data_IF_851348092900
#
_entry.id   IF_851348092900
#
_cell.length_a   1.000
_cell.length_b   1.000
_cell.length_c   1.000
_cell.angle_alpha   90.00
_cell.angle_beta   90.00
_cell.angle_gamma   90.00
#
_symmetry.space_group_name_H-M   'P 1'
#
loop_
_entity.id
_entity.type
_entity.pdbx_description
1 polymer ?
#
# COMPACT_ATOMS: atom_id res chain seq x y z
N UNK A 1 25.07 -31.36 -43.97
CA UNK A 1 23.37 -31.97 -43.87
C UNK A 1 22.79 -31.35 -42.50
N UNK A 2 21.94 -30.86 -42.25
CA UNK A 2 21.33 -30.33 -40.83
C UNK A 2 20.89 -31.16 -40.79
N UNK A 3 20.95 -31.88 -39.37
CA UNK A 3 20.50 -32.71 -38.40
C UNK A 3 19.38 -31.54 -37.22
N UNK A 4 18.55 -31.13 -37.94
CA UNK A 4 17.61 -30.58 -36.73
C UNK A 4 16.82 -31.45 -36.32
N UNK A 5 17.22 -32.02 -34.81
CA UNK A 5 17.19 -32.82 -33.89
C UNK A 5 15.58 -32.00 -32.99
N UNK A 6 14.39 -32.64 -33.56
CA UNK A 6 13.28 -32.53 -33.51
C UNK A 6 12.91 -32.71 -32.21
N UNK A 7 13.42 -32.50 -31.22
CA UNK A 7 12.87 -33.09 -29.62
C UNK A 7 12.90 -32.15 -28.53
N UNK A 8 11.95 -31.05 -28.63
CA UNK A 8 12.12 -30.21 -27.56
C UNK A 8 10.66 -29.66 -27.18
N UNK A 9 9.28 -29.64 -27.94
CA UNK A 9 8.17 -29.32 -27.52
C UNK A 9 8.06 -29.41 -25.99
N UNK A 10 8.01 -30.47 -25.43
CA UNK A 10 7.62 -30.69 -24.50
C UNK A 10 8.95 -29.82 -23.25
N UNK A 11 10.08 -29.61 -23.76
CA UNK A 11 10.83 -28.72 -22.66
C UNK A 11 10.69 -27.39 -22.78
N UNK A 12 10.33 -26.65 -24.32
CA UNK A 12 9.87 -25.61 -24.21
C UNK A 12 8.83 -25.06 -23.58
N UNK A 13 7.65 -26.46 -23.59
CA UNK A 13 6.38 -25.69 -22.96
C UNK A 13 6.53 -26.07 -20.80
N UNK A 14 7.56 -26.71 -21.28
CA UNK A 14 8.38 -26.50 -19.14
C UNK A 14 8.96 -25.30 -18.98
N UNK A 15 10.03 -24.51 -20.04
CA UNK A 15 10.89 -23.48 -19.63
C UNK A 15 10.17 -22.39 -19.97
N UNK A 16 9.15 -22.54 -20.58
CA UNK A 16 7.85 -21.50 -20.81
C UNK A 16 6.75 -21.81 -19.13
N UNK A 17 6.69 -22.40 -18.92
CA UNK A 17 5.18 -22.66 -18.31
C UNK A 17 5.62 -22.70 -17.21
N UNK A 18 6.84 -22.66 -16.17
CA UNK A 18 7.38 -22.86 -14.86
C UNK A 18 7.80 -21.20 -14.62
N UNK A 19 8.07 -20.41 -15.60
CA UNK A 19 7.89 -19.38 -14.83
C UNK A 19 6.93 -18.41 -14.91
N UNK A 20 6.19 -18.75 -16.05
CA UNK A 20 4.56 -18.14 -15.92
C UNK A 20 3.75 -18.63 -14.88
N UNK A 21 3.93 -19.88 -14.91
CA UNK A 21 2.60 -21.01 -13.41
C UNK A 21 3.44 -20.04 -12.12
N UNK A 22 5.07 -19.84 -12.10
CA UNK A 22 5.39 -19.38 -10.88
C UNK A 22 4.88 -17.85 -10.45
N UNK A 23 4.85 -17.24 -11.58
CA UNK A 23 4.41 -15.25 -11.36
C UNK A 23 3.39 -15.50 -11.28
N UNK A 24 1.94 -16.07 -12.49
CA UNK A 24 0.59 -16.87 -11.74
C UNK A 24 0.50 -16.82 -9.88
N UNK A 25 1.14 -17.69 -9.41
CA UNK A 25 1.26 -18.26 -7.99
C UNK A 25 1.69 -17.13 -7.33
N UNK A 26 2.52 -16.40 -7.88
CA UNK A 26 3.00 -15.17 -6.90
C UNK A 26 2.30 -14.20 -6.87
N UNK A 27 1.47 -14.07 -7.50
CA UNK A 27 0.72 -12.81 -8.11
C UNK A 27 -0.67 -13.20 -7.03
N UNK A 28 -1.21 -14.07 -7.25
CA UNK A 28 -1.97 -14.88 -6.28
C UNK A 28 -1.96 -14.51 -4.57
N UNK A 29 -0.55 -14.86 -4.35
CA UNK A 29 -0.62 -14.60 -3.01
C UNK A 29 -0.23 -13.63 -2.50
N UNK A 30 0.11 -12.15 -3.75
CA UNK A 30 0.12 -11.34 -3.34
C UNK A 30 -1.03 -10.87 -3.15
N UNK A 31 -1.80 -10.71 -3.31
CA UNK A 31 -3.58 -10.57 -3.33
C UNK A 31 -3.64 -10.99 -1.84
N UNK A 32 -3.42 -12.13 -1.66
CA UNK A 32 -3.91 -12.67 -0.11
C UNK A 32 -3.35 -11.79 0.65
N UNK A 33 -2.29 -11.68 0.55
CA UNK A 33 -1.28 -10.87 1.82
C UNK A 33 -2.26 -9.43 1.72
N UNK A 34 -2.07 -8.72 0.47
CA UNK A 34 -3.06 -7.34 0.17
C UNK A 34 -4.14 -7.70 1.13
N UNK A 35 -5.27 -8.17 0.51
CA UNK A 35 -6.16 -8.23 1.40
C UNK A 35 -6.33 -8.05 2.99
N UNK A 36 -5.22 -8.71 3.36
CA UNK A 36 -5.16 -9.20 4.77
C UNK A 36 -4.93 -8.34 5.89
N UNK A 37 -3.95 -7.30 5.08
CA UNK A 37 -3.49 -6.03 5.72
C UNK A 37 -3.90 -4.17 5.99
N UNK A 38 -5.17 -4.53 5.37
CA UNK A 38 -5.75 -3.36 4.76
C UNK A 38 -5.81 -2.42 6.27
N UNK A 39 -5.93 -2.74 6.91
CA UNK A 39 -5.92 -2.56 8.66
C UNK A 39 -4.95 -1.19 9.00
N UNK A 40 -3.15 -1.78 8.55
CA UNK A 40 -2.06 -1.15 8.83
C UNK A 40 -2.05 -0.48 7.98
N UNK A 41 -2.27 -0.26 6.73
CA UNK A 41 -2.53 0.98 5.77
C UNK A 41 -3.15 1.81 6.17
N UNK A 42 -4.63 1.57 6.36
CA UNK A 42 -5.80 2.52 7.04
C UNK A 42 -4.68 3.30 8.48
N UNK A 43 -4.48 2.18 9.03
CA UNK A 43 -4.17 2.85 10.52
C UNK A 43 -2.56 4.01 10.12
N UNK A 44 -2.11 3.67 8.98
CA UNK A 44 -0.53 4.24 8.85
C UNK A 44 -1.03 5.54 8.41
N UNK A 45 -1.92 5.67 7.42
CA UNK A 45 -2.90 6.90 6.53
C UNK A 45 -3.25 7.66 7.70
N UNK A 46 -4.43 7.45 8.55
CA UNK A 46 -4.70 8.05 9.20
C UNK A 46 -4.39 8.95 10.54
N UNK A 47 -3.05 7.77 10.85
CA UNK A 47 -1.66 8.42 12.02
C UNK A 47 -1.41 9.32 11.11
N UNK A 48 -0.60 9.39 9.72
CA UNK A 48 0.40 9.99 9.41
C UNK A 48 -0.69 11.62 9.04
N UNK A 49 -1.70 11.34 8.43
CA UNK A 49 -2.74 12.13 8.66
C UNK A 49 -2.62 13.55 9.80
N UNK A 50 -2.75 12.85 10.74
CA UNK A 50 -2.61 13.42 12.28
C UNK A 50 -1.74 14.71 12.36
N UNK A 51 -0.07 13.41 11.83
CA UNK A 51 1.09 14.05 12.46
C UNK A 51 0.59 15.46 11.49
N UNK A 52 0.52 15.11 9.98
CA UNK A 52 0.31 16.34 9.40
C UNK A 52 -0.34 17.67 9.62
N UNK A 53 -1.39 17.23 9.99
CA UNK A 53 -2.49 18.43 10.54
C UNK A 53 -1.53 19.44 11.68
N UNK A 54 -1.25 18.59 12.83
CA UNK A 54 0.10 19.45 13.76
C UNK A 54 1.34 20.49 13.56
N UNK A 55 1.70 19.31 12.03
CA UNK A 55 3.09 19.93 11.93
C UNK A 55 2.64 21.05 10.73
N UNK A 56 1.34 21.16 10.38
CA UNK A 56 0.90 22.34 9.69
C UNK A 56 0.13 23.52 9.82
N UNK A 57 -0.56 22.86 11.50
CA UNK A 57 -0.62 23.77 12.41
C UNK A 57 0.94 24.59 13.39
N UNK A 58 1.32 24.17 13.58
CA UNK A 58 2.84 24.52 14.18
C UNK A 58 3.48 25.58 13.37
N UNK A 59 3.66 25.15 12.13
CA UNK A 59 4.28 25.80 11.19
C UNK A 59 3.47 27.31 10.91
N UNK A 60 2.33 27.24 11.28
CA UNK A 60 1.18 29.05 11.40
C UNK A 60 0.96 28.71 9.80
N UNK A 61 -0.28 29.92 8.97
CA UNK A 61 -0.38 30.08 8.36
C UNK A 61 1.00 31.04 7.21
N UNK A 62 1.11 30.36 6.14
CA UNK A 62 2.17 30.97 5.03
C UNK A 62 1.56 32.14 4.56
N UNK A 63 1.92 33.63 4.19
CA UNK A 63 1.75 35.13 4.35
C UNK A 63 0.79 34.73 3.10
N UNK A 64 0.31 33.80 2.20
CA UNK A 64 -0.80 34.01 1.25
C UNK A 64 -1.31 32.41 0.88
N UNK A 65 -1.22 31.49 1.93
CA UNK A 65 -2.22 30.32 1.74
C UNK A 65 -3.19 30.12 2.80
N UNK A 66 -4.33 30.13 2.95
CA UNK A 66 -4.98 30.02 3.71
C UNK A 66 -4.64 28.40 4.75
N UNK A 67 -5.41 29.04 5.97
CA UNK A 67 -5.05 27.65 6.49
C UNK A 67 -5.22 26.11 6.36
N UNK A 68 -4.56 25.09 5.96
CA UNK A 68 -5.67 24.19 5.55
C UNK A 68 -6.24 22.73 6.46
N UNK A 69 -5.99 23.63 7.94
CA UNK A 69 -6.97 22.62 9.05
C UNK A 69 -7.49 23.63 9.71
N UNK A 70 -8.56 23.82 10.21
CA UNK A 70 -9.05 24.70 11.10
C UNK A 70 -8.95 24.23 12.17
N UNK A 71 -9.00 25.09 13.27
CA UNK A 71 -8.97 25.12 15.17
C UNK A 71 -10.00 23.86 15.44
N UNK A 72 -9.36 22.67 16.07
CA UNK A 72 -10.40 21.61 16.42
C UNK A 72 -10.45 20.66 15.71
N UNK A 73 -9.98 20.72 13.81
CA UNK A 73 -9.96 19.57 13.41
C UNK A 73 -8.85 18.62 13.63
N UNK A 74 -7.58 18.99 13.77
CA UNK A 74 -6.22 18.26 14.66
C UNK A 74 -7.18 16.85 15.70
N UNK A 75 -7.51 17.56 16.80
CA UNK A 75 -8.15 16.85 17.83
C UNK A 75 -9.63 16.37 17.40
N UNK A 76 -10.38 16.71 16.87
CA UNK A 76 -11.50 15.71 15.93
C UNK A 76 -10.73 14.36 15.41
N UNK A 77 -9.69 14.60 14.38
CA UNK A 77 -8.91 13.37 14.25
C UNK A 77 -8.33 12.64 14.69
N UNK A 78 -7.79 12.98 16.29
CA UNK A 78 -7.26 12.18 17.17
C UNK A 78 -8.59 11.00 17.60
N UNK A 79 -9.76 11.88 17.91
CA UNK A 79 -10.68 11.26 18.20
C UNK A 79 -11.59 10.45 17.87
N UNK A 80 -11.77 10.49 16.28
CA UNK A 80 -11.69 9.22 15.11
C UNK A 80 -10.58 8.38 15.09
N UNK A 81 -9.95 8.76 14.95
CA UNK A 81 -8.50 7.54 15.20
C UNK A 81 -8.75 6.67 16.19
N UNK A 82 -8.50 7.23 17.40
CA UNK A 82 -8.74 6.40 18.69
C UNK A 82 -10.43 5.62 18.90
N UNK A 83 -11.28 5.81 18.21
CA UNK A 83 -12.40 5.47 18.26
C UNK A 83 -11.66 4.30 16.95
N UNK A 84 -11.20 4.50 16.27
CA UNK A 84 -11.55 3.59 15.04
C UNK A 84 -10.65 2.36 15.08
N UNK A 85 -9.20 2.63 16.13
CA UNK A 85 -8.30 1.81 15.96
C UNK A 85 -8.10 1.51 17.70
N UNK A 86 -8.75 1.74 18.12
CA UNK A 86 -8.95 1.84 19.84
C UNK A 86 -7.25 1.99 20.88
N UNK A 87 -6.38 2.75 19.82
CA UNK A 87 -5.32 3.07 19.95
C UNK A 87 -4.85 4.54 19.98
N UNK A 88 -3.49 5.16 20.73
CA UNK A 88 -3.70 6.71 20.68
C UNK A 88 -2.64 6.76 19.54
N UNK A 89 -2.97 7.56 18.15
CA UNK A 89 -1.94 8.17 17.29
C UNK A 89 -0.61 8.44 17.46
#
# INVERSE_FOLDING_TARGET
MNDVATKKPKLVRWIIGLPVGLFAVLMLISQIFFSLSPDKEAQWIDRETIRMCWKEREKGPKENTPPQFIDGQCEKLEFEFKTRWDRNP
#
